data_IF_796538873550
#
_entry.id   IF_796538873550
#
_cell.length_a   1.000
_cell.length_b   1.000
_cell.length_c   1.000
_cell.angle_alpha   90.00
_cell.angle_beta   90.00
_cell.angle_gamma   90.00
#
_symmetry.space_group_name_H-M   'P 1'
#
loop_
_entity.id
_entity.type
_entity.pdbx_description
1 polymer ?
#
# COMPACT_ATOMS: atom_id res chain seq x y z
N UNK A 1 65.10 -27.76 7.76
CA UNK A 1 64.50 -27.89 6.34
C UNK A 1 63.44 -27.83 6.39
N UNK A 2 62.77 -27.34 5.85
CA UNK A 2 60.94 -26.90 5.13
C UNK A 2 60.52 -27.81 3.68
N UNK A 3 59.95 -28.59 3.75
CA UNK A 3 59.28 -29.40 2.42
C UNK A 3 57.48 -29.17 2.84
N UNK A 4 56.81 -28.84 1.63
CA UNK A 4 55.77 -29.06 1.18
C UNK A 4 55.33 -29.26 0.00
N UNK A 5 54.04 -29.84 0.39
CA UNK A 5 53.70 -29.93 -1.62
C UNK A 5 52.33 -30.10 -1.75
N UNK A 6 51.93 -29.77 -2.56
CA UNK A 6 50.45 -28.71 -2.94
C UNK A 6 50.11 -29.50 -4.51
N UNK A 7 48.85 -30.17 -4.24
CA UNK A 7 47.93 -30.93 -5.41
C UNK A 7 46.96 -30.02 -6.19
N UNK A 8 47.93 -29.24 -7.55
CA UNK A 8 46.83 -28.42 -7.81
C UNK A 8 45.99 -29.43 -9.11
N UNK A 9 44.41 -29.39 -9.54
CA UNK A 9 43.65 -30.08 -10.52
C UNK A 9 43.55 -28.69 -11.54
N UNK A 10 43.71 -28.99 -12.67
CA UNK A 10 43.38 -27.99 -13.96
C UNK A 10 41.78 -28.39 -14.33
N UNK A 11 40.70 -27.72 -14.88
CA UNK A 11 39.64 -28.21 -15.30
C UNK A 11 39.63 -29.56 -16.23
N UNK A 12 40.63 -29.66 -16.97
CA UNK A 12 41.04 -30.61 -17.75
C UNK A 12 41.04 -31.79 -16.86
N UNK A 13 41.20 -31.86 -15.48
CA UNK A 13 41.01 -32.53 -14.73
C UNK A 13 42.67 -33.08 -14.88
N UNK A 14 43.76 -32.85 -15.42
CA UNK A 14 44.97 -32.76 -14.93
C UNK A 14 46.03 -32.70 -13.87
N UNK A 15 46.23 -33.25 -12.82
CA UNK A 15 47.42 -33.16 -11.65
C UNK A 15 48.71 -32.74 -11.82
N UNK A 16 48.66 -31.69 -11.09
CA UNK A 16 50.01 -30.80 -10.83
C UNK A 16 50.29 -31.16 -9.20
N UNK A 17 51.42 -31.82 -9.03
CA UNK A 17 51.95 -31.95 -7.58
C UNK A 17 53.12 -30.89 -7.99
N UNK A 18 52.81 -29.52 -6.86
CA UNK A 18 54.36 -28.78 -6.97
C UNK A 18 54.52 -28.49 -5.62
N UNK A 19 55.99 -29.06 -5.50
CA UNK A 19 56.38 -28.70 -4.09
C UNK A 19 57.33 -28.12 -4.30
N UNK A 20 57.72 -27.93 -3.09
CA UNK A 20 58.76 -26.99 -1.91
C UNK A 20 59.94 -27.40 -1.54
N UNK A 21 61.13 -27.52 -1.32
CA UNK A 21 62.05 -27.71 -0.54
C UNK A 21 63.18 -26.16 0.05
N UNK A 22 63.03 -25.87 1.21
CA UNK A 22 63.40 -24.18 1.91
C UNK A 22 64.20 -24.90 2.67
N UNK A 23 65.52 -24.33 2.21
CA UNK A 23 66.56 -24.15 3.58
C UNK A 23 66.33 -23.15 4.74
N UNK A 24 65.34 -23.00 6.01
CA UNK A 24 65.50 -21.86 6.09
C UNK A 24 66.72 -20.95 7.41
N UNK A 25 67.66 -21.84 6.93
CA UNK A 25 69.24 -21.01 7.36
C UNK A 25 70.00 -20.67 6.56
N UNK A 26 69.76 -21.41 5.37
CA UNK A 26 70.64 -21.56 4.25
C UNK A 26 70.30 -20.23 3.34
N UNK A 27 68.74 -20.50 3.10
CA UNK A 27 68.02 -19.32 2.46
C UNK A 27 67.78 -20.53 1.04
N UNK A 28 68.10 -21.55 1.19
CA UNK A 28 68.33 -22.27 -0.69
C UNK A 28 66.62 -22.60 -0.57
N UNK A 29 66.07 -22.23 -2.16
CA UNK A 29 64.91 -23.11 -2.42
C UNK A 29 64.89 -23.32 -3.92
N UNK A 30 63.93 -24.58 -3.45
CA UNK A 30 63.92 -25.12 -4.77
C UNK A 30 62.30 -25.77 -4.96
N UNK A 31 62.15 -25.07 -6.36
CA UNK A 31 60.41 -25.86 -6.57
C UNK A 31 60.12 -26.25 -7.33
N UNK A 32 59.39 -27.59 -7.23
CA UNK A 32 59.68 -28.67 -8.19
C UNK A 32 58.11 -28.83 -8.88
N UNK A 33 58.14 -29.00 -10.05
CA UNK A 33 56.12 -29.49 -10.30
C UNK A 33 56.27 -31.12 -11.32
N UNK A 34 55.71 -32.14 -10.81
CA UNK A 34 55.56 -33.38 -11.05
C UNK A 34 57.22 -34.05 -11.31
N UNK A 35 57.75 -34.04 -10.05
CA UNK A 35 59.19 -34.62 -9.86
C UNK A 35 60.38 -33.71 -11.17
N UNK A 36 59.55 -32.24 -11.54
CA UNK A 36 60.89 -31.51 -12.26
C UNK A 36 61.15 -30.31 -11.41
N UNK A 37 62.38 -29.86 -11.18
CA UNK A 37 63.03 -28.93 -10.62
C UNK A 37 61.98 -27.68 -12.05
N UNK A 38 61.41 -26.65 -11.27
CA UNK A 38 60.66 -25.32 -12.03
C UNK A 38 61.69 -24.59 -11.64
N UNK A 39 62.25 -24.11 -10.27
CA UNK A 39 62.60 -22.80 -9.92
C UNK A 39 63.84 -23.10 -9.10
N UNK A 40 64.83 -22.99 -8.88
CA UNK A 40 65.81 -22.85 -8.05
C UNK A 40 66.02 -21.05 -7.92
N UNK A 41 66.17 -21.16 -6.01
CA UNK A 41 66.61 -19.74 -6.11
C UNK A 41 67.46 -19.93 -4.41
N UNK A 42 68.40 -19.04 -4.16
CA UNK A 42 69.14 -18.80 -3.06
C UNK A 42 69.23 -17.19 -2.42
N UNK A 43 69.56 -17.64 -1.40
CA UNK A 43 69.46 -16.44 0.15
C UNK A 43 67.73 -16.02 -0.07
N UNK A 44 66.41 -16.65 -0.31
CA UNK A 44 65.68 -16.89 0.29
C UNK A 44 65.15 -16.54 1.61
N UNK A 45 65.86 -15.53 2.66
CA UNK A 45 65.88 -15.32 4.17
C UNK A 45 64.59 -14.25 4.20
N UNK A 46 63.69 -13.67 3.57
CA UNK A 46 63.09 -13.01 3.41
C UNK A 46 61.15 -13.18 2.62
N UNK A 47 60.23 -12.41 2.81
CA UNK A 47 58.99 -12.76 1.92
C UNK A 47 59.15 -12.76 0.37
N UNK A 48 58.70 -13.78 -0.01
CA UNK A 48 58.79 -13.72 -1.37
C UNK A 48 57.67 -14.38 -2.22
N UNK A 49 57.10 -14.04 -3.19
CA UNK A 49 55.93 -14.76 -3.88
C UNK A 49 56.66 -15.18 -5.26
N UNK A 50 56.42 -16.10 -5.86
CA UNK A 50 57.04 -17.16 -7.20
C UNK A 50 55.46 -16.91 -8.04
N UNK A 51 55.31 -16.51 -9.63
CA UNK A 51 54.24 -17.12 -10.47
C UNK A 51 55.00 -18.41 -11.12
N UNK A 52 54.28 -19.42 -11.21
CA UNK A 52 53.94 -20.41 -11.87
C UNK A 52 52.97 -20.16 -12.68
N UNK A 53 53.04 -20.52 -14.06
CA UNK A 53 51.86 -21.01 -14.83
C UNK A 53 51.52 -22.97 -15.10
N UNK A 54 50.61 -22.66 -14.74
CA UNK A 54 50.05 -24.66 -14.72
C UNK A 54 49.01 -24.58 -15.74
N UNK A 55 48.96 -25.28 -16.73
CA UNK A 55 48.44 -25.28 -18.06
C UNK A 55 48.06 -23.73 -18.45
N UNK A 56 46.70 -23.36 -18.23
CA UNK A 56 46.28 -21.80 -18.37
C UNK A 56 46.15 -20.78 -16.96
N UNK A 57 46.63 -21.28 -15.89
CA UNK A 57 46.34 -20.79 -14.60
C UNK A 57 47.59 -20.24 -14.16
N UNK A 58 47.42 -19.20 -13.65
CA UNK A 58 48.36 -17.92 -12.97
C UNK A 58 48.27 -18.75 -11.75
N UNK A 59 49.37 -19.69 -10.92
CA UNK A 59 49.56 -20.12 -9.85
C UNK A 59 50.68 -19.13 -8.81
N UNK A 60 50.72 -18.70 -7.98
CA UNK A 60 51.57 -18.16 -6.69
C UNK A 60 51.95 -18.70 -5.81
N UNK A 61 53.45 -19.13 -5.72
CA UNK A 61 54.01 -19.73 -4.68
C UNK A 61 54.38 -18.75 -3.63
N UNK A 62 54.09 -18.80 -2.14
CA UNK A 62 54.32 -17.78 -1.42
C UNK A 62 55.05 -18.02 -0.17
N UNK A 63 56.17 -17.44 0.15
CA UNK A 63 57.01 -17.94 1.24
C UNK A 63 57.08 -16.06 2.29
N UNK A 64 56.06 -16.56 2.83
CA UNK A 64 55.84 -15.36 3.96
C UNK A 64 56.76 -15.40 5.51
N UNK A 65 57.70 -14.50 5.84
CA UNK A 65 58.47 -14.53 6.74
C UNK A 65 57.69 -13.74 7.98
N UNK A 66 57.10 -14.72 8.89
CA UNK A 66 56.15 -13.85 10.59
C UNK A 66 56.94 -14.37 11.64
N UNK A 67 57.24 -13.41 12.17
CA UNK A 67 57.86 -13.80 14.23
C UNK A 67 58.85 -14.51 13.74
N UNK A 68 59.79 -14.44 12.78
CA UNK A 68 60.71 -15.68 12.72
C UNK A 68 60.97 -16.99 12.08
N UNK A 69 59.46 -17.14 11.65
CA UNK A 69 59.08 -18.27 11.04
C UNK A 69 58.19 -17.90 9.69
N UNK A 70 58.75 -19.23 8.76
CA UNK A 70 58.50 -19.37 7.29
C UNK A 70 56.99 -20.23 7.25
N UNK A 71 56.18 -19.30 6.61
CA UNK A 71 54.65 -19.56 6.10
C UNK A 71 55.24 -19.78 4.38
N UNK A 72 54.18 -20.45 3.92
CA UNK A 72 53.81 -21.57 2.43
C UNK A 72 52.13 -21.57 2.41
N UNK A 73 52.32 -20.48 1.48
CA UNK A 73 50.81 -20.55 0.44
C UNK A 73 51.15 -20.90 -1.10
N UNK A 74 49.87 -21.59 -1.64
CA UNK A 74 50.19 -22.35 -3.06
C UNK A 74 48.78 -21.26 -3.28
N UNK A 75 48.21 -20.19 -4.42
CA UNK A 75 46.91 -19.83 -4.44
C UNK A 75 46.75 -19.49 -5.80
N UNK A 76 45.86 -19.60 -6.49
CA UNK A 76 45.55 -18.89 -7.87
C UNK A 76 45.58 -17.80 -8.06
N UNK A 77 46.16 -16.96 -8.89
CA UNK A 77 46.06 -15.56 -8.70
C UNK A 77 44.63 -15.45 -10.21
N UNK A 78 43.42 -14.82 -9.38
CA UNK A 78 42.20 -14.87 -9.69
C UNK A 78 41.99 -13.38 -10.27
N UNK A 79 42.96 -12.47 -10.10
CA UNK A 79 42.89 -11.17 -10.22
C UNK A 79 43.60 -10.58 -11.55
N UNK A 80 44.87 -11.27 -12.05
CA UNK A 80 45.58 -10.99 -13.23
C UNK A 80 45.08 -11.28 -14.48
N UNK A 81 45.40 -10.10 -15.09
CA UNK A 81 44.66 -10.56 -16.45
C UNK A 81 45.05 -11.57 -17.61
N UNK A 82 44.91 -12.85 -17.04
CA UNK A 82 45.33 -13.92 -17.72
C UNK A 82 43.65 -14.58 -18.72
N UNK A 83 43.91 -15.25 -19.92
CA UNK A 83 42.81 -15.05 -20.88
C UNK A 83 41.86 -16.22 -20.15
N UNK A 84 41.66 -17.05 -19.01
CA UNK A 84 41.29 -17.60 -18.11
C UNK A 84 40.70 -16.98 -16.97
N UNK A 85 41.06 -15.70 -16.56
CA UNK A 85 40.68 -15.23 -15.96
C UNK A 85 39.64 -14.49 -16.84
N UNK A 86 39.79 -13.86 -17.44
CA UNK A 86 39.05 -13.09 -18.67
C UNK A 86 37.64 -14.18 -18.92
N UNK A 87 37.58 -14.97 -19.40
CA UNK A 87 36.87 -16.11 -19.36
C UNK A 87 35.40 -16.29 -18.09
N UNK A 88 36.25 -16.60 -16.46
CA UNK A 88 35.68 -16.55 -16.06
C UNK A 88 34.73 -15.52 -15.75
N UNK A 89 35.05 -13.87 -15.55
CA UNK A 89 34.84 -12.73 -15.60
C UNK A 89 33.04 -12.56 -16.56
N UNK A 90 33.38 -13.12 -17.77
CA UNK A 90 31.75 -13.37 -18.23
C UNK A 90 31.07 -13.74 -18.11
N UNK A 91 31.51 -15.54 -17.93
CA UNK A 91 30.43 -16.70 -17.03
C UNK A 91 29.98 -16.03 -15.79
N UNK A 92 30.61 -15.11 -14.68
CA UNK A 92 30.27 -14.86 -13.41
C UNK A 92 29.13 -13.72 -14.22
N UNK A 93 29.36 -12.63 -14.90
CA UNK A 93 28.61 -11.37 -14.90
C UNK A 93 27.38 -12.44 -15.47
N UNK A 94 27.37 -13.50 -16.53
CA UNK A 94 25.90 -13.67 -16.72
C UNK A 94 25.48 -14.27 -16.05
N UNK A 95 25.69 -15.13 -14.96
CA UNK A 95 25.20 -16.10 -13.97
C UNK A 95 24.76 -14.72 -13.15
N UNK A 96 25.00 -13.82 -12.51
CA UNK A 96 25.29 -12.92 -12.06
C UNK A 96 23.63 -12.20 -12.34
N UNK A 97 23.45 -11.69 -13.62
CA UNK A 97 22.30 -10.90 -14.26
C UNK A 97 21.40 -11.92 -14.33
N UNK A 98 21.76 -13.49 -14.74
CA UNK A 98 20.62 -14.57 -14.72
C UNK A 98 19.86 -14.59 -13.10
N UNK A 99 20.95 -14.51 -11.94
CA UNK A 99 20.60 -14.34 -10.57
C UNK A 99 19.34 -12.97 -10.50
N UNK A 100 19.77 -12.61 -10.78
CA UNK A 100 19.43 -11.24 -10.46
C UNK A 100 18.15 -10.93 -11.19
N UNK A 101 17.42 -11.44 -12.62
CA UNK A 101 16.96 -11.63 -13.21
C UNK A 101 15.39 -12.95 -12.38
N UNK A 102 16.11 -14.17 -12.26
CA UNK A 102 15.44 -14.69 -11.18
C UNK A 102 14.84 -14.48 -10.24
N UNK A 103 15.71 -13.74 -8.94
CA UNK A 103 14.77 -13.03 -7.87
C UNK A 103 13.98 -11.91 -7.77
N UNK A 104 14.59 -11.20 -9.40
CA UNK A 104 13.48 -10.21 -9.38
C UNK A 104 11.71 -10.35 -9.88
N UNK A 105 11.92 -11.81 -10.92
CA UNK A 105 10.72 -11.86 -11.45
C UNK A 105 10.34 -13.19 -10.30
N UNK A 106 10.71 -13.43 -9.50
CA UNK A 106 9.91 -14.48 -8.07
C UNK A 106 9.31 -12.87 -6.92
N UNK A 107 10.44 -12.00 -6.85
CA UNK A 107 9.67 -10.90 -6.18
C UNK A 107 8.28 -10.29 -6.83
N UNK A 108 8.13 -9.76 -7.90
CA UNK A 108 7.02 -9.74 -9.05
C UNK A 108 6.02 -10.73 -8.57
N UNK A 109 5.99 -11.95 -8.58
CA UNK A 109 5.22 -12.55 -8.33
C UNK A 109 4.51 -12.98 -7.34
N UNK A 110 5.65 -12.64 -5.89
CA UNK A 110 5.14 -12.78 -4.71
C UNK A 110 4.18 -11.68 -4.59
N UNK A 111 4.90 -9.93 -4.98
CA UNK A 111 3.79 -9.24 -4.84
C UNK A 111 2.91 -9.02 -5.32
N UNK A 112 2.26 -9.69 -6.55
CA UNK A 112 0.87 -9.75 -7.79
C UNK A 112 0.11 -10.89 -6.44
N UNK A 113 0.69 -12.02 -5.66
CA UNK A 113 -0.07 -13.03 -4.93
C UNK A 113 -0.62 -12.04 -3.85
N UNK A 114 0.51 -11.40 -3.34
CA UNK A 114 -0.15 -10.89 -2.29
C UNK A 114 -1.22 -10.03 -2.21
N UNK A 115 -0.66 -9.10 -2.97
CA UNK A 115 -2.02 -8.36 -3.67
C UNK A 115 -3.41 -8.73 -3.72
N UNK A 116 -2.94 -9.92 -4.52
CA UNK A 116 -4.25 -10.86 -5.16
C UNK A 116 -5.27 -10.99 -4.13
N UNK A 117 -4.77 -11.54 -2.90
CA UNK A 117 -4.68 -12.37 -1.34
C UNK A 117 -5.56 -11.34 -0.87
N UNK A 118 -4.77 -10.07 -0.63
CA UNK A 118 -5.25 -8.98 0.24
C UNK A 118 -6.63 -8.43 -0.63
N UNK A 119 -6.75 -8.58 -2.11
CA UNK A 119 -8.11 -8.13 -2.69
C UNK A 119 -9.22 -9.05 -2.71
N UNK A 120 -8.75 -10.32 -2.58
CA UNK A 120 -9.83 -11.28 -2.19
C UNK A 120 -10.33 -11.64 -0.78
N UNK A 121 -9.58 -11.25 0.44
CA UNK A 121 -10.10 -11.29 1.42
C UNK A 121 -11.04 -10.26 1.81
N UNK A 122 -10.34 -8.98 1.61
CA UNK A 122 -11.44 -7.65 1.88
C UNK A 122 -12.91 -7.69 1.09
N UNK A 123 -12.70 -8.30 -0.09
CA UNK A 123 -13.96 -8.50 -1.06
C UNK A 123 -14.56 -9.99 -0.24
N UNK A 124 -14.30 -11.05 0.29
CA UNK A 124 -14.61 -11.76 0.75
C UNK A 124 -15.69 -11.26 2.18
N UNK A 125 -14.61 -10.62 3.02
CA UNK A 125 -15.19 -10.14 3.73
C UNK A 125 -16.44 -9.45 3.94
N UNK A 126 -16.50 -8.27 3.18
CA UNK A 126 -16.94 -7.03 2.74
C UNK A 126 -18.55 -7.59 2.47
N UNK A 127 -18.88 -9.23 1.30
CA UNK A 127 -19.82 -9.81 0.81
C UNK A 127 -20.27 -10.57 2.25
N UNK A 128 -19.34 -11.00 2.92
CA UNK A 128 -20.15 -11.83 4.18
C UNK A 128 -20.68 -10.72 5.32
N UNK A 129 -20.23 -9.59 4.84
CA UNK A 129 -20.38 -8.60 5.96
C UNK A 129 -22.40 -8.10 5.69
N UNK A 130 -21.88 -8.19 4.72
CA UNK A 130 -23.31 -7.52 3.42
C UNK A 130 -24.72 -9.22 3.81
N UNK A 131 -24.76 -10.29 3.55
CA UNK A 131 -24.79 -11.21 3.44
C UNK A 131 -25.47 -11.48 5.06
N UNK A 132 -24.41 -11.31 5.97
CA UNK A 132 -24.94 -11.47 7.22
C UNK A 132 -26.24 -10.17 7.66
N UNK A 133 -25.86 -9.01 7.06
CA UNK A 133 -27.22 -7.59 7.69
C UNK A 133 -27.98 -8.32 6.42
N UNK A 134 -28.10 -8.68 5.14
CA UNK A 134 -29.03 -9.06 4.44
C UNK A 134 -30.06 -9.87 5.16
N UNK A 135 -29.75 -10.99 6.01
CA UNK A 135 -30.19 -12.34 6.44
C UNK A 135 -30.48 -12.14 8.10
N UNK A 136 -30.13 -11.58 8.80
CA UNK A 136 -29.96 -11.69 9.93
C UNK A 136 -29.97 -9.29 10.56
N UNK A 137 -29.99 -8.64 9.93
CA UNK A 137 -30.36 -7.12 9.46
C UNK A 137 -31.22 -6.58 10.47
N UNK A 138 -31.57 -6.01 11.92
CA UNK A 138 -32.22 -4.87 12.51
C UNK A 138 -31.95 -3.59 12.37
N UNK A 139 -33.02 -2.83 11.66
CA UNK A 139 -33.10 -1.80 11.86
C UNK A 139 -33.21 -0.61 13.35
N UNK A 140 -32.45 0.28 13.30
CA UNK A 140 -32.27 1.20 14.67
C UNK A 140 -31.98 2.29 14.60
N UNK A 141 -31.69 3.73 14.92
CA UNK A 141 -32.03 5.20 14.59
C UNK A 141 -30.20 4.90 15.76
N UNK A 142 -29.46 5.32 14.88
CA UNK A 142 -27.88 5.96 15.13
C UNK A 142 -28.19 7.54 15.63
N UNK A 143 -27.58 7.98 16.50
CA UNK A 143 -27.49 9.54 16.93
C UNK A 143 -25.85 9.47 16.53
N UNK A 144 -25.89 10.80 15.71
CA UNK A 144 -24.96 11.59 15.80
C UNK A 144 -24.20 11.71 16.88
N UNK A 145 -23.24 11.16 17.99
CA UNK A 145 -22.48 12.16 18.83
C UNK A 145 -21.28 13.20 18.82
N UNK A 146 -20.79 13.03 17.78
CA UNK A 146 -19.20 14.16 17.15
C UNK A 146 -19.13 13.65 15.77
N UNK A 147 -18.42 15.17 15.19
CA UNK A 147 -17.83 15.19 13.74
C UNK A 147 -16.29 15.80 14.62
N UNK A 148 -15.59 14.71 14.22
CA UNK A 148 -14.20 15.07 14.17
C UNK A 148 -13.17 15.28 12.76
N UNK A 149 -12.90 16.30 12.73
CA UNK A 149 -12.26 16.59 11.51
C UNK A 149 -10.44 15.85 11.61
N UNK A 150 -10.49 15.33 10.53
CA UNK A 150 -8.86 14.58 10.58
C UNK A 150 -7.86 14.92 9.08
N UNK A 151 -6.75 14.86 9.03
CA UNK A 151 -6.10 14.90 8.06
C UNK A 151 -6.16 13.69 7.17
N UNK A 152 -7.16 12.76 7.26
CA UNK A 152 -7.26 11.73 6.16
C UNK A 152 -8.96 12.12 5.46
N UNK A 153 -9.73 13.26 6.00
CA UNK A 153 -11.28 13.55 6.26
C UNK A 153 -12.22 13.88 7.44
N UNK A 154 -13.13 13.26 7.77
CA UNK A 154 -13.76 13.48 9.06
C UNK A 154 -14.33 12.06 10.09
N UNK A 155 -14.19 11.77 10.77
CA UNK A 155 -14.68 11.04 11.69
C UNK A 155 -15.56 11.01 12.14
N UNK A 156 -16.45 10.40 12.16
CA UNK A 156 -18.10 10.49 12.69
C UNK A 156 -18.23 9.56 14.21
N UNK A 157 -18.19 9.44 15.21
CA UNK A 157 -18.46 8.93 16.21
C UNK A 157 -20.46 9.51 16.38
N UNK A 158 -20.86 7.86 16.78
CA UNK A 158 -22.25 8.02 16.53
C UNK A 158 -22.64 6.68 17.73
N UNK A 159 -23.91 6.73 18.64
CA UNK A 159 -23.85 5.87 19.06
C UNK A 159 -25.77 4.97 18.63
N UNK A 160 -25.89 4.17 19.22
CA UNK A 160 -26.99 3.11 18.42
C UNK A 160 -27.88 2.30 19.71
N UNK A 161 -28.63 2.10 19.75
CA UNK A 161 -29.00 0.75 20.82
C UNK A 161 -29.18 -0.33 19.76
N UNK A 162 -28.69 -1.20 20.68
CA UNK A 162 -28.24 -2.83 19.66
C UNK A 162 -29.27 -3.96 21.06
N UNK A 163 -29.49 -5.18 21.18
CA UNK A 163 -29.75 -5.75 22.14
C UNK A 163 -29.85 -5.53 23.42
N UNK A 164 -30.63 -4.20 23.36
CA UNK A 164 -31.36 -3.53 24.34
C UNK A 164 -29.73 -2.46 25.18
N UNK A 165 -28.74 -2.80 24.32
CA UNK A 165 -27.61 -1.83 25.35
C UNK A 165 -27.23 -0.54 24.15
N UNK A 166 -26.66 0.81 24.76
CA UNK A 166 -26.09 1.17 23.93
C UNK A 166 -24.60 1.01 23.34
N UNK A 167 -24.31 0.81 21.88
CA UNK A 167 -23.33 0.77 21.37
C UNK A 167 -22.73 2.08 20.98
N UNK A 168 -21.34 2.21 20.89
CA UNK A 168 -20.52 3.50 20.33
C UNK A 168 -20.33 2.68 19.44
N UNK A 169 -19.80 3.46 18.31
CA UNK A 169 -19.06 3.11 17.04
C UNK A 169 -18.44 4.77 15.81
N UNK A 170 -17.36 3.82 15.58
CA UNK A 170 -16.72 4.91 14.76
C UNK A 170 -16.74 5.04 12.81
N UNK A 171 -17.22 6.08 12.22
CA UNK A 171 -17.23 6.03 10.61
C UNK A 171 -16.02 7.02 10.35
N UNK A 172 -15.53 6.43 9.63
CA UNK A 172 -14.81 7.37 8.73
C UNK A 172 -15.03 7.44 7.64
N UNK A 173 -15.21 8.71 7.16
CA UNK A 173 -15.53 9.71 5.95
C UNK A 173 -14.19 10.16 5.06
N UNK A 174 -13.92 9.80 3.68
CA UNK A 174 -12.74 10.34 3.14
C UNK A 174 -12.69 12.18 2.95
N UNK A 175 -11.44 12.35 2.74
CA UNK A 175 -11.65 13.67 2.51
C UNK A 175 -12.05 14.56 1.18
N UNK A 176 -12.39 13.87 0.62
CA UNK A 176 -13.31 13.96 -0.46
C UNK A 176 -14.87 13.96 -0.34
N UNK A 177 -15.26 13.60 1.02
CA UNK A 177 -16.27 13.23 1.33
C UNK A 177 -16.52 14.72 1.88
N UNK A 178 -17.41 15.98 1.80
CA UNK A 178 -17.57 16.99 2.42
C UNK A 178 -18.45 16.94 3.45
N UNK A 179 -18.94 17.33 4.78
CA UNK A 179 -20.19 17.51 5.62
C UNK A 179 -20.87 17.67 4.91
N UNK A 180 -21.15 17.30 3.78
CA UNK A 180 -22.38 17.14 2.72
C UNK A 180 -22.87 15.70 2.39
N UNK A 181 -24.08 15.36 2.42
CA UNK A 181 -24.48 13.65 2.42
C UNK A 181 -24.55 13.78 0.77
N UNK A 182 -24.64 12.81 0.94
CA UNK A 182 -24.91 12.38 -0.92
C UNK A 182 -26.37 12.76 -1.71
N UNK A 183 -26.99 13.27 -0.57
CA UNK A 183 -28.08 14.11 -1.40
C UNK A 183 -28.40 15.97 -1.13
N UNK A 184 -26.91 16.08 -0.95
CA UNK A 184 -26.84 17.72 -0.47
C UNK A 184 -27.10 18.22 0.58
N UNK A 185 -27.39 17.79 1.76
CA UNK A 185 -27.65 18.45 3.07
C UNK A 185 -26.26 18.07 3.88
N UNK A 186 -26.39 19.69 4.80
CA UNK A 186 -25.46 19.10 5.74
C UNK A 186 -25.69 18.24 6.63
N UNK A 187 -24.00 17.38 6.90
CA UNK A 187 -24.19 16.45 8.19
C UNK A 187 -24.25 17.17 9.42
N UNK A 188 -24.65 17.11 10.34
CA UNK A 188 -24.70 17.61 11.97
C UNK A 188 -24.25 16.88 12.78
N UNK A 189 -23.60 16.99 14.09
CA UNK A 189 -24.26 17.06 15.23
C UNK A 189 -25.50 16.46 15.84
N UNK A 190 -25.96 15.55 16.64
CA UNK A 190 -27.52 15.30 16.93
C UNK A 190 -28.23 14.80 15.79
N UNK A 191 -27.79 15.00 14.91
CA UNK A 191 -28.16 14.26 13.59
C UNK A 191 -28.59 12.48 13.44
N UNK A 192 -29.76 11.87 13.01
CA UNK A 192 -30.24 11.03 13.31
C UNK A 192 -29.91 10.06 12.15
N UNK A 193 -29.74 8.86 11.91
CA UNK A 193 -29.92 7.94 10.44
C UNK A 193 -30.39 7.41 11.08
N UNK A 194 -30.75 5.92 10.32
CA UNK A 194 -30.77 4.55 9.95
C UNK A 194 -29.93 3.90 9.81
N UNK A 195 -30.00 2.60 10.87
CA UNK A 195 -28.65 1.91 10.96
C UNK A 195 -28.82 0.62 11.29
N UNK A 196 -28.61 -0.52 10.18
CA UNK A 196 -28.90 -1.68 10.16
C UNK A 196 -27.40 -2.43 10.87
N UNK A 197 -28.06 -3.23 11.83
CA UNK A 197 -26.92 -3.94 12.87
C UNK A 197 -27.54 -5.67 12.89
N UNK A 198 -26.38 -6.66 12.91
CA UNK A 198 -26.64 -7.75 13.04
C UNK A 198 -27.05 -8.07 14.40
N UNK A 199 -27.95 -8.71 14.63
CA UNK A 199 -28.70 -9.21 16.30
C UNK A 199 -27.64 -10.28 16.93
N UNK A 200 -27.68 -10.12 18.24
CA UNK A 200 -26.00 -11.34 18.76
C UNK A 200 -24.45 -10.42 18.14
N UNK A 201 -24.60 -10.07 17.23
CA UNK A 201 -23.34 -9.19 17.08
C UNK A 201 -23.04 -7.84 16.32
N UNK A 202 -23.11 -7.11 17.40
CA UNK A 202 -24.06 -5.62 17.27
C UNK A 202 -22.54 -4.82 16.80
N UNK A 203 -21.43 -5.25 16.10
CA UNK A 203 -20.01 -4.97 16.06
C UNK A 203 -20.02 -4.62 14.23
N UNK A 204 -20.97 -5.75 14.02
CA UNK A 204 -21.50 -5.84 12.48
C UNK A 204 -22.54 -4.69 11.87
N UNK A 205 -22.46 -3.46 11.97
CA UNK A 205 -23.68 -2.58 11.53
C UNK A 205 -23.22 -2.00 10.18
N UNK A 206 -24.10 -1.50 9.62
CA UNK A 206 -24.22 -0.45 8.39
C UNK A 206 -24.71 1.00 8.76
N UNK A 207 -24.20 2.19 8.93
CA UNK A 207 -24.88 3.38 8.83
C UNK A 207 -25.31 3.67 7.47
N UNK A 208 -26.73 4.30 7.61
CA UNK A 208 -27.60 4.74 6.22
C UNK A 208 -27.74 5.63 5.89
N UNK A 209 -26.45 6.72 5.68
CA UNK A 209 -26.63 7.71 5.30
C UNK A 209 -27.35 8.32 4.44
N UNK A 210 -27.85 8.07 4.06
CA UNK A 210 -28.90 7.85 2.61
C UNK A 210 -30.24 8.46 3.15
N UNK A 211 -30.45 7.31 4.76
CA UNK A 211 -31.77 7.09 4.84
C UNK A 211 -31.91 8.11 6.97
N UNK A 212 -32.51 9.16 6.37
CA UNK A 212 -32.34 10.00 7.29
C UNK A 212 -33.47 9.60 8.43
N UNK A 213 -33.49 9.73 9.74
CA UNK A 213 -34.63 9.54 10.54
C UNK A 213 -35.93 10.48 10.39
N UNK A 214 -37.11 10.15 10.64
CA UNK A 214 -38.30 10.72 10.40
C UNK A 214 -38.27 11.90 11.15
N UNK A 215 -37.53 12.55 12.52
CA UNK A 215 -37.12 13.33 13.00
C UNK A 215 -36.38 14.67 12.15
N UNK A 216 -35.04 13.76 11.32
CA UNK A 216 -34.51 14.59 11.10
C UNK A 216 -34.64 15.05 10.05
N UNK A 217 -35.86 14.24 8.74
CA UNK A 217 -36.55 14.87 7.32
C UNK A 217 -37.07 15.95 8.27
N UNK A 218 -37.69 15.88 8.81
CA UNK A 218 -39.18 16.99 9.68
C UNK A 218 -37.73 18.77 9.96
N UNK A 219 -36.72 18.45 10.87
CA UNK A 219 -35.63 19.44 10.74
C UNK A 219 -35.18 19.69 9.45
N UNK A 220 -34.71 19.09 8.49
CA UNK A 220 -34.45 19.77 7.31
C UNK A 220 -35.26 19.89 6.34
N UNK A 221 -37.28 19.83 6.64
CA UNK A 221 -38.16 20.42 5.72
C UNK A 221 -37.98 21.69 6.43
N UNK A 222 -38.14 21.99 7.94
CA UNK A 222 -38.41 23.60 8.47
C UNK A 222 -36.91 24.58 7.79
N UNK A 223 -35.75 24.09 8.32
CA UNK A 223 -34.64 24.51 7.71
C UNK A 223 -34.69 25.26 6.16
N UNK A 224 -35.17 24.26 5.21
CA UNK A 224 -35.07 24.38 3.53
C UNK A 224 -36.18 25.59 3.67
N UNK A 225 -37.31 25.89 4.40
CA UNK A 225 -38.55 26.69 4.33
C UNK A 225 -37.93 27.79 5.32
N UNK A 226 -37.26 27.85 6.27
CA UNK A 226 -36.78 29.03 6.80
C UNK A 226 -35.87 29.92 5.61
N UNK A 227 -35.11 28.94 5.10
CA UNK A 227 -34.22 29.39 3.82
C UNK A 227 -34.92 30.31 2.83
N UNK A 228 -35.83 29.42 2.30
CA UNK A 228 -36.87 30.02 0.98
C UNK A 228 -37.60 31.30 1.45
N UNK A 229 -37.60 31.27 3.14
CA UNK A 229 -38.55 32.47 3.59
C UNK A 229 -38.03 33.85 3.63
N UNK A 230 -36.44 33.51 4.19
CA UNK A 230 -35.38 34.56 3.93
C UNK A 230 -34.71 35.02 2.96
N UNK A 231 -35.30 34.22 1.43
CA UNK A 231 -35.34 34.97 0.43
C UNK A 231 -35.98 35.08 -0.56
N UNK A 232 -37.32 35.21 -0.01
CA UNK A 232 -38.98 35.55 -0.51
C UNK A 232 -39.55 35.66 0.43
N UNK A 233 -39.25 37.46 0.58
CA UNK A 233 -40.41 37.44 2.05
C UNK A 233 -41.48 38.60 1.76
N UNK A 234 -41.80 37.90 0.11
CA UNK A 234 -42.73 38.45 -0.38
C UNK A 234 -44.10 36.93 -0.43
N UNK A 235 -43.55 36.19 -0.26
CA UNK A 235 -43.94 34.47 -0.40
C UNK A 235 -45.01 34.66 1.42
N UNK A 236 -46.19 34.30 0.92
CA UNK A 236 -46.92 33.35 2.24
C UNK A 236 -45.93 32.53 3.11
N UNK A 237 -46.00 31.62 4.41
CA UNK A 237 -45.54 31.07 5.08
C UNK A 237 -46.59 29.67 4.13
N UNK A 238 -47.45 29.34 4.16
CA UNK A 238 -48.02 28.38 3.53
C UNK A 238 -47.98 27.94 1.99
N UNK A 239 -47.50 29.21 1.45
CA UNK A 239 -46.97 28.86 0.21
C UNK A 239 -45.03 28.25 0.02
N UNK A 240 -44.75 28.93 1.39
CA UNK A 240 -43.32 27.94 1.53
C UNK A 240 -43.19 26.87 1.69
N UNK A 241 -43.98 26.12 2.74
CA UNK A 241 -44.35 25.16 2.89
C UNK A 241 -44.67 24.32 2.09
N UNK A 242 -45.65 24.68 1.10
CA UNK A 242 -46.18 23.84 -0.03
C UNK A 242 -45.22 23.59 -1.08
N UNK A 243 -44.50 24.82 -1.46
CA UNK A 243 -43.46 24.51 -2.45
C UNK A 243 -42.12 23.85 -2.02
N UNK A 244 -41.95 23.62 -0.80
CA UNK A 244 -40.70 23.04 -0.14
C UNK A 244 -41.46 21.42 0.16
N UNK A 245 -42.59 21.30 0.18
CA UNK A 245 -43.22 20.15 0.21
C UNK A 245 -43.36 19.29 -1.26
N UNK A 246 -43.74 20.10 -2.10
CA UNK A 246 -43.75 19.40 -3.30
C UNK A 246 -42.22 19.12 -4.29
N UNK A 247 -41.51 20.08 -3.63
CA UNK A 247 -39.67 19.52 -3.79
C UNK A 247 -39.63 17.97 -2.94
N UNK A 248 -39.99 18.15 -1.68
CA UNK A 248 -39.63 16.56 -1.40
C UNK A 248 -40.24 15.79 -1.57
N UNK A 249 -41.80 15.65 -2.12
CA UNK A 249 -42.40 14.48 -2.77
C UNK A 249 -41.71 13.98 -4.60
N UNK A 250 -40.90 15.16 -5.03
CA UNK A 250 -40.78 14.87 -6.30
C UNK A 250 -38.85 14.27 -6.24
N UNK A 251 -37.84 14.50 -4.73
CA UNK A 251 -36.57 14.79 -4.96
C UNK A 251 -36.08 13.83 -3.80
N UNK A 252 -37.05 13.94 -2.52
CA UNK A 252 -37.12 13.31 -1.63
C UNK A 252 -35.70 14.32 -0.56
N UNK A 253 -35.26 14.26 -0.15
CA UNK A 253 -34.54 15.34 0.58
C UNK A 253 -33.38 15.53 -0.21
N UNK A 254 -32.94 15.62 -0.92
CA UNK A 254 -31.89 16.31 -2.02
C UNK A 254 -32.91 17.03 -2.68
N UNK A 255 -34.69 17.01 -2.64
CA UNK A 255 -35.51 18.66 -3.10
C UNK A 255 -35.39 19.38 -2.19
N UNK A 256 -35.56 18.94 -0.47
CA UNK A 256 -35.39 20.12 0.06
C UNK A 256 -34.05 20.64 0.18
N UNK A 257 -32.64 19.83 -0.37
CA UNK A 257 -31.34 20.46 -0.40
C UNK A 257 -31.56 21.90 -1.69
N UNK A 258 -31.73 20.95 -2.47
CA UNK A 258 -32.16 22.04 -3.52
C UNK A 258 -32.15 23.70 -2.91
N UNK A 259 -33.69 23.58 -2.08
CA UNK A 259 -34.54 24.93 -1.25
C UNK A 259 -33.16 25.38 -0.67
N UNK A 260 -32.79 24.29 0.45
CA UNK A 260 -31.88 24.72 1.33
C UNK A 260 -30.49 25.70 0.55
N UNK A 261 -29.87 25.42 -0.45
CA UNK A 261 -28.77 25.34 -1.43
C UNK A 261 -29.74 26.29 -2.48
N UNK A 262 -30.15 27.28 -2.14
CA UNK A 262 -31.03 27.65 -3.77
C UNK A 262 -29.90 29.39 -4.18
N UNK A 263 -28.97 29.68 -3.16
CA UNK A 263 -28.86 30.85 -3.55
C UNK A 263 -27.35 30.15 -3.40
N UNK A 264 -26.87 29.58 -3.18
CA UNK A 264 -25.64 28.29 -3.19
C UNK A 264 -24.60 28.20 -4.55
N UNK A 265 -23.30 28.33 -4.51
CA UNK A 265 -22.83 28.69 -5.49
C UNK A 265 -22.10 26.71 -6.10
N UNK A 266 -22.20 25.78 -7.12
CA UNK A 266 -21.80 24.20 -7.32
C UNK A 266 -20.21 24.46 -6.13
N UNK A 267 -19.39 25.11 -6.16
CA UNK A 267 -18.19 24.70 -5.25
C UNK A 267 -18.49 24.99 -4.20
N UNK A 268 -19.37 25.70 -3.62
CA UNK A 268 -20.00 25.35 -2.07
C UNK A 268 -20.97 24.26 -1.42
N UNK A 269 -21.58 23.73 -2.73
CA UNK A 269 -22.29 22.45 -3.00
C UNK A 269 -22.80 21.66 -4.19
N UNK A 270 -21.77 20.66 -4.79
CA UNK A 270 -21.93 20.13 -5.83
C UNK A 270 -23.11 19.53 -6.32
N UNK A 271 -23.59 19.07 -5.04
CA UNK A 271 -24.85 18.01 -5.36
C UNK A 271 -26.39 19.16 -5.39
N UNK A 272 -25.83 19.93 -4.24
CA UNK A 272 -28.04 20.96 -4.28
C UNK A 272 -26.92 22.60 -4.00
N UNK A 273 -27.54 23.15 -5.65
CA UNK A 273 -26.68 24.74 -5.44
C UNK A 273 -27.63 25.16 -6.01
N UNK A 274 -27.93 26.03 -6.87
CA UNK A 274 -28.28 27.48 -7.18
C UNK A 274 -29.20 27.28 -8.48
N UNK A 275 -28.17 26.28 -9.46
CA UNK A 275 -28.71 25.40 -10.32
C UNK A 275 -29.36 24.01 -10.45
N UNK A 276 -29.37 23.61 -9.08
CA UNK A 276 -29.97 22.71 -9.05
C UNK A 276 -31.56 22.82 -9.08
N UNK A 277 -31.22 23.97 -7.80
CA UNK A 277 -32.62 24.32 -7.71
C UNK A 277 -33.62 25.31 -8.99
N UNK A 278 -33.04 25.88 -9.39
CA UNK A 278 -33.38 26.49 -10.94
C UNK A 278 -34.14 25.48 -11.71
N UNK A 279 -33.44 24.28 -11.86
CA UNK A 279 -33.62 23.37 -12.58
C UNK A 279 -34.76 22.35 -12.14
N UNK A 280 -35.61 22.38 -10.71
CA UNK A 280 -36.40 21.70 -10.61
C UNK A 280 -37.86 22.62 -10.18
N UNK A 281 -37.31 23.82 -9.84
CA UNK A 281 -38.31 24.62 -10.08
C UNK A 281 -39.09 25.10 -11.47
N UNK A 282 -37.86 25.03 -12.43
CA UNK A 282 -38.25 24.95 -13.73
C UNK A 282 -39.20 23.93 -14.60
N UNK A 283 -38.81 22.45 -13.73
CA UNK A 283 -38.86 20.98 -14.45
C UNK A 283 -40.68 21.34 -14.79
N UNK A 284 -41.22 20.52 -15.59
CA UNK A 284 -43.15 20.77 -15.60
C UNK A 284 -43.71 20.15 -14.60
N UNK A 285 -43.56 18.83 -13.90
CA UNK A 285 -43.70 18.54 -13.05
C UNK A 285 -43.90 19.45 -11.67
N UNK A 286 -42.87 20.05 -11.51
CA UNK A 286 -42.92 20.92 -9.86
C UNK A 286 -44.08 22.09 -10.55
N UNK A 287 -43.75 22.70 -11.79
CA UNK A 287 -44.63 23.91 -11.83
C UNK A 287 -46.10 23.51 -11.75
N UNK A 288 -46.42 22.40 -12.87
CA UNK A 288 -47.83 21.87 -12.53
C UNK A 288 -48.72 21.46 -11.49
N UNK A 289 -47.53 20.87 -10.45
CA UNK A 289 -48.19 20.97 -9.08
C UNK A 289 -48.12 22.36 -8.36
N UNK A 290 -47.42 23.29 -8.35
CA UNK A 290 -47.15 24.35 -7.48
C UNK A 290 -48.54 25.13 -8.00
N UNK A 291 -48.68 25.19 -9.47
CA UNK A 291 -49.45 26.03 -10.00
C UNK A 291 -51.12 25.61 -9.44
N UNK A 292 -51.34 24.09 -9.38
CA UNK A 292 -51.99 23.41 -8.66
C UNK A 292 -52.34 23.24 -7.52
N UNK A 293 -51.80 23.40 -6.65
CA UNK A 293 -51.82 23.04 -4.96
C UNK A 293 -50.85 24.20 -4.46
N UNK A 294 -50.15 25.06 -4.57
CA UNK A 294 -49.67 26.27 -3.91
C UNK A 294 -50.64 27.40 -4.38
N UNK A 295 -51.10 27.34 -5.44
CA UNK A 295 -51.28 29.17 -5.80
C UNK A 295 -53.69 28.99 -5.98
#
# INVERSE_FOLDING_TARGET
MAQFNWTYVSDTGRKFNVGIYHGVRSGHLLVYCNRKVVIIDFHVLETRTYPLFLDDELCELTIEKKDNQFRYGFDINRKADTPRNRQRKVVEKKHWRQTLFFFGAMGVVIALFTAFFLRYDAKQKSAQREELLADFGQETIAHIDRLQPTDEGTLIRFSFVADGKIQEAELALPADMPVILPYGMPLKEADEFRLRFVTNRPGIWDLLLDKPSEQLIEKYTLLAQERHAGLHPELSTRHIQCLAGIAYDIKGVGGLADFYFQDASPERNAVANELTYKRLVRGAGFRQRAEGECW
#
